data_IF_581622887886
#
_entry.id   IF_581622887886
#
_cell.length_a   1.000
_cell.length_b   1.000
_cell.length_c   1.000
_cell.angle_alpha   90.00
_cell.angle_beta   90.00
_cell.angle_gamma   90.00
#
_symmetry.space_group_name_H-M   'P 1'
#
loop_
_entity.id
_entity.type
_entity.pdbx_description
1 polymer ?
#
# COMPACT_ATOMS: atom_id res chain seq x y z
N UNK A 1 31.53 28.54 -39.72
CA UNK A 1 31.34 27.28 -38.61
C UNK A 1 30.55 27.21 -37.96
N UNK A 2 29.22 27.02 -38.19
CA UNK A 2 27.78 27.71 -37.09
C UNK A 2 27.84 25.96 -36.53
N UNK A 3 27.93 26.49 -35.12
CA UNK A 3 27.82 25.37 -34.30
C UNK A 3 25.98 25.21 -33.77
N UNK A 4 25.78 24.08 -34.43
CA UNK A 4 24.73 23.46 -33.73
C UNK A 4 24.17 23.64 -32.51
N UNK A 5 23.45 24.33 -31.98
CA UNK A 5 22.75 24.76 -30.40
C UNK A 5 21.67 23.71 -30.82
N UNK A 6 21.50 22.62 -30.21
CA UNK A 6 20.41 21.76 -30.61
C UNK A 6 19.68 22.15 -28.77
N UNK A 7 18.95 23.01 -28.69
CA UNK A 7 18.02 23.03 -27.90
C UNK A 7 17.20 21.68 -27.19
N UNK A 8 17.65 21.16 -26.22
CA UNK A 8 16.89 19.44 -25.92
C UNK A 8 15.37 19.79 -25.78
N UNK A 9 14.98 19.79 -27.00
CA UNK A 9 13.32 19.79 -27.01
C UNK A 9 13.43 17.98 -25.90
N UNK A 10 11.88 18.67 -24.98
CA UNK A 10 11.44 17.41 -23.88
C UNK A 10 11.03 16.62 -25.09
N UNK A 11 11.13 15.24 -24.27
CA UNK A 11 10.95 14.17 -25.61
C UNK A 11 9.33 13.82 -24.68
N UNK A 12 8.52 13.07 -25.65
CA UNK A 12 7.39 12.58 -25.11
C UNK A 12 7.41 11.74 -24.65
N UNK A 13 8.19 11.52 -23.77
CA UNK A 13 8.71 10.46 -22.81
C UNK A 13 9.46 10.71 -21.95
N UNK A 14 9.71 12.78 -21.77
CA UNK A 14 10.36 12.90 -20.47
C UNK A 14 10.14 13.04 -19.12
N UNK A 15 10.54 13.40 -17.87
CA UNK A 15 9.51 13.00 -16.97
C UNK A 15 9.00 14.71 -16.81
N UNK A 16 7.88 14.81 -17.11
CA UNK A 16 7.52 16.31 -16.65
C UNK A 16 6.38 16.69 -15.31
N UNK A 17 6.83 17.93 -15.13
CA UNK A 17 6.81 18.23 -14.09
C UNK A 17 5.13 18.01 -13.52
N UNK A 18 4.30 18.18 -14.28
CA UNK A 18 2.62 18.20 -14.17
C UNK A 18 2.45 16.57 -14.03
N UNK A 19 3.03 15.57 -14.73
CA UNK A 19 2.79 14.32 -14.63
C UNK A 19 3.16 13.85 -13.40
N UNK A 20 4.34 14.23 -12.88
CA UNK A 20 4.79 13.92 -11.48
C UNK A 20 4.46 14.59 -10.49
N UNK A 21 3.25 15.57 -10.33
CA UNK A 21 2.23 15.62 -9.90
C UNK A 21 1.09 15.17 -9.08
N UNK A 22 0.58 14.95 -10.32
CA UNK A 22 -0.83 14.29 -10.46
C UNK A 22 0.04 12.75 -10.03
N UNK A 23 0.65 11.68 -10.43
CA UNK A 23 1.29 10.86 -9.58
C UNK A 23 1.48 10.74 -8.25
N UNK A 24 2.12 11.37 -8.04
CA UNK A 24 2.65 11.84 -6.13
C UNK A 24 1.09 12.06 -5.83
N UNK A 25 0.03 12.88 -6.00
CA UNK A 25 -1.00 13.54 -5.56
C UNK A 25 -1.78 11.89 -5.38
N UNK A 26 -2.59 11.56 -6.57
CA UNK A 26 -2.57 10.29 -6.99
C UNK A 26 -2.54 9.68 -5.39
N UNK A 27 -0.98 8.88 -5.81
CA UNK A 27 -0.52 7.70 -4.92
C UNK A 27 -0.72 8.33 -3.38
N UNK A 28 -0.44 9.39 -3.21
CA UNK A 28 -0.60 9.61 -1.82
C UNK A 28 -1.83 9.82 -1.45
N UNK A 29 -3.10 10.04 -1.98
CA UNK A 29 -4.55 9.32 -1.95
C UNK A 29 -4.94 7.71 -1.44
N UNK A 30 -4.14 7.28 -1.77
CA UNK A 30 -4.16 5.70 -1.46
C UNK A 30 -4.66 5.02 -2.86
N UNK A 31 -4.43 5.69 -3.89
CA UNK A 31 -4.55 4.89 -5.08
C UNK A 31 -3.45 4.35 -5.50
N UNK A 32 -4.21 2.87 -5.97
CA UNK A 32 -2.96 1.88 -6.63
C UNK A 32 -1.93 2.77 -7.95
N UNK A 33 -0.96 2.27 -8.01
CA UNK A 33 0.35 2.86 -9.08
C UNK A 33 -0.40 2.22 -10.21
N UNK A 34 -0.99 1.64 -10.61
CA UNK A 34 -2.01 1.52 -11.83
C UNK A 34 -2.49 2.50 -12.88
N UNK A 35 -3.52 2.81 -11.43
CA UNK A 35 -4.79 3.65 -11.58
C UNK A 35 -4.01 5.18 -11.69
N UNK A 36 -3.47 5.48 -10.95
CA UNK A 36 -2.41 6.54 -10.76
C UNK A 36 -1.72 6.73 -12.16
N UNK A 37 -1.28 5.61 -13.21
CA UNK A 37 -0.67 5.81 -14.22
C UNK A 37 -1.51 5.86 -15.02
N UNK A 38 -2.78 5.70 -15.27
CA UNK A 38 -3.93 6.12 -16.00
C UNK A 38 -4.32 7.21 -16.37
N UNK A 39 -4.75 7.61 -14.70
CA UNK A 39 -5.21 9.03 -14.38
C UNK A 39 -4.49 10.00 -14.95
N UNK A 40 -3.29 9.66 -14.96
CA UNK A 40 -2.41 10.81 -14.97
C UNK A 40 -1.84 11.05 -16.68
N UNK A 41 -1.99 10.48 -17.34
CA UNK A 41 -1.91 9.76 -19.17
C UNK A 41 -0.18 8.89 -18.84
N UNK A 42 0.11 8.49 -17.89
CA UNK A 42 1.54 7.73 -18.10
C UNK A 42 1.63 6.42 -18.15
N UNK A 43 2.10 5.66 -19.17
CA UNK A 43 1.86 4.19 -19.32
C UNK A 43 2.46 3.57 -18.39
N UNK A 44 2.04 2.44 -17.38
CA UNK A 44 2.87 1.55 -16.49
C UNK A 44 4.24 1.21 -17.19
N UNK A 45 4.40 0.48 -18.21
CA UNK A 45 5.71 0.68 -18.74
C UNK A 45 6.83 1.53 -18.16
N UNK A 46 6.14 3.36 -18.89
CA UNK A 46 7.26 4.12 -18.71
C UNK A 46 7.22 4.32 -17.13
N UNK A 47 6.29 4.26 -16.22
CA UNK A 47 6.10 4.44 -14.83
C UNK A 47 7.56 4.14 -14.24
N UNK A 48 7.05 2.26 -14.58
CA UNK A 48 8.02 0.85 -14.05
C UNK A 48 9.60 1.49 -14.39
N UNK A 49 9.89 1.97 -15.79
CA UNK A 49 11.49 2.14 -16.55
C UNK A 49 11.60 3.31 -15.17
N UNK A 50 10.65 4.93 -15.07
CA UNK A 50 11.30 5.50 -14.44
C UNK A 50 11.59 4.97 -13.05
N UNK A 51 10.86 4.83 -12.24
CA UNK A 51 10.86 4.04 -10.73
C UNK A 51 12.47 2.90 -11.11
N UNK A 52 12.36 2.28 -11.70
CA UNK A 52 13.51 1.27 -11.84
C UNK A 52 14.85 2.33 -11.83
N UNK A 53 14.78 3.20 -13.18
CA UNK A 53 15.94 4.02 -12.91
C UNK A 53 16.10 5.21 -11.32
N UNK A 54 14.99 5.57 -10.94
CA UNK A 54 15.28 6.58 -10.08
C UNK A 54 15.38 5.52 -8.66
N UNK A 55 15.91 4.37 -8.60
CA UNK A 55 16.42 3.52 -7.51
C UNK A 55 17.48 3.32 -7.17
N UNK A 56 18.16 3.17 -8.68
CA UNK A 56 19.40 2.73 -8.81
C UNK A 56 19.99 4.43 -8.56
N UNK A 57 19.94 5.45 -9.22
CA UNK A 57 20.18 6.71 -9.18
C UNK A 57 20.16 7.20 -7.65
N UNK A 58 21.47 7.92 -7.43
CA UNK A 58 21.86 8.85 -6.53
C UNK A 58 21.18 10.41 -6.14
N UNK A 59 21.41 10.91 -7.58
CA UNK A 59 20.71 12.22 -7.70
C UNK A 59 19.88 12.32 -9.03
N UNK A 60 19.45 13.64 -9.20
CA UNK A 60 18.70 13.63 -10.27
C UNK A 60 17.38 13.79 -10.31
N UNK A 61 16.15 14.22 -11.67
CA UNK A 61 15.20 14.10 -11.42
C UNK A 61 14.29 12.65 -10.78
N UNK A 62 15.04 11.85 -11.84
CA UNK A 62 14.09 10.30 -11.03
C UNK A 62 14.63 9.55 -10.05
N UNK A 63 15.94 9.87 -9.40
CA UNK A 63 16.42 9.78 -7.98
C UNK A 63 14.83 10.50 -6.91
N UNK A 64 14.74 11.81 -7.40
CA UNK A 64 13.84 12.70 -6.81
C UNK A 64 12.17 12.03 -7.09
N UNK A 65 12.20 11.84 -7.86
CA UNK A 65 10.72 10.96 -8.38
C UNK A 65 10.32 10.15 -7.51
N UNK A 66 11.35 9.14 -8.02
CA UNK A 66 11.55 7.94 -7.11
C UNK A 66 11.28 7.95 -5.41
N UNK A 67 12.48 9.16 -4.95
CA UNK A 67 11.64 9.35 -3.53
C UNK A 67 10.05 9.97 -3.47
N UNK A 68 9.60 10.73 -4.32
CA UNK A 68 8.31 11.76 -3.65
C UNK A 68 7.27 10.40 -3.71
N UNK A 69 7.56 8.95 -5.30
CA UNK A 69 6.35 8.30 -5.13
C UNK A 69 6.62 7.49 -3.63
N UNK A 70 7.67 7.06 -3.06
CA UNK A 70 7.96 6.47 -2.02
C UNK A 70 7.27 7.03 -1.03
N UNK A 71 7.86 8.46 -0.96
CA UNK A 71 7.18 9.39 0.60
C UNK A 71 5.57 9.33 -0.15
N UNK A 72 4.68 9.20 -1.30
CA UNK A 72 3.66 9.71 -1.32
C UNK A 72 2.48 7.77 -0.72
N UNK A 73 3.65 7.13 -1.07
CA UNK A 73 3.20 5.62 -0.23
C UNK A 73 2.93 5.51 0.65
N UNK A 74 4.05 6.14 1.77
CA UNK A 74 4.33 6.05 3.01
C UNK A 74 3.05 7.17 3.88
N UNK A 75 2.89 8.03 3.14
CA UNK A 75 1.44 9.10 3.61
C UNK A 75 0.40 8.64 3.69
N UNK A 76 0.53 8.05 2.56
CA UNK A 76 -1.24 7.16 1.98
C UNK A 76 -1.16 6.18 3.46
N UNK A 77 -0.56 5.50 3.68
CA UNK A 77 -0.34 4.21 4.78
C UNK A 77 -0.50 4.85 5.87
N UNK A 78 0.13 5.85 6.27
CA UNK A 78 0.50 7.01 7.79
C UNK A 78 -1.21 7.08 7.86
N UNK A 79 -1.42 7.65 6.46
CA UNK A 79 -3.32 8.12 6.95
C UNK A 79 -4.43 7.47 6.75
N UNK A 80 -3.78 6.30 6.21
CA UNK A 80 -5.07 4.92 6.72
C UNK A 80 -4.97 4.22 8.45
N UNK A 81 -3.50 4.48 8.87
CA UNK A 81 -2.97 3.86 9.86
C UNK A 81 -3.90 4.89 10.92
N UNK A 82 -3.57 6.46 10.44
CA UNK A 82 -4.72 7.37 11.68
C UNK A 82 -6.16 7.24 11.77
N UNK A 83 -6.62 7.28 10.22
CA UNK A 83 -7.81 6.71 10.28
C UNK A 83 -7.83 5.95 11.05
N UNK A 84 -7.39 4.06 10.98
CA UNK A 84 -8.03 3.28 11.69
C UNK A 84 -7.92 3.28 12.99
N UNK A 85 -6.98 4.06 13.72
CA UNK A 85 -6.68 4.42 15.16
C UNK A 85 -7.59 5.63 15.48
N UNK A 86 -8.63 6.28 14.58
CA UNK A 86 -9.23 7.13 15.59
C UNK A 86 -10.67 6.00 15.54
N UNK A 87 -11.05 4.62 15.10
CA UNK A 87 -11.94 3.98 15.66
C UNK A 87 -11.72 3.34 16.54
N UNK A 88 -10.21 3.41 17.42
CA UNK A 88 -10.01 3.41 18.84
C UNK A 88 -11.15 2.99 19.67
N UNK A 89 -11.51 3.75 20.05
CA UNK A 89 -12.25 4.30 21.13
C UNK A 89 -13.73 3.51 20.88
N UNK A 90 -14.45 3.51 19.55
CA UNK A 90 -15.59 2.96 18.89
C UNK A 90 -15.44 0.97 19.27
N UNK A 91 -14.68 0.88 18.57
CA UNK A 91 -14.48 -0.88 18.58
C UNK A 91 -13.05 -1.09 18.85
N UNK A 92 -12.82 -1.99 20.10
CA UNK A 92 -12.09 -3.74 20.49
C UNK A 92 -11.81 -4.15 19.53
N UNK A 93 -12.71 -4.18 18.66
CA UNK A 93 -11.98 -5.09 17.58
C UNK A 93 -11.54 -4.30 16.52
N UNK A 94 -11.15 -3.49 16.18
CA UNK A 94 -10.23 -2.36 15.48
C UNK A 94 -8.64 -2.31 16.46
N UNK A 95 -8.62 -2.65 17.83
CA UNK A 95 -7.46 -2.45 18.35
C UNK A 95 -7.02 -3.56 18.09
N UNK A 96 -7.97 -5.02 18.45
CA UNK A 96 -7.20 -5.99 18.53
C UNK A 96 -6.88 -6.75 17.45
N UNK A 97 -7.65 -5.89 16.37
CA UNK A 97 -6.56 -6.32 14.89
C UNK A 97 -5.64 -5.88 14.19
N UNK A 98 -5.58 -4.89 14.80
CA UNK A 98 -4.42 -3.41 14.85
C UNK A 98 -3.25 -4.29 15.26
N UNK A 99 -3.09 -4.72 16.59
CA UNK A 99 -2.19 -5.35 17.46
C UNK A 99 -1.64 -6.54 16.94
N UNK A 100 -2.66 -7.30 16.46
CA UNK A 100 -2.17 -8.43 15.24
C UNK A 100 -1.42 -8.32 14.50
N UNK A 101 -2.09 -7.26 13.41
CA UNK A 101 -0.92 -6.78 12.13
C UNK A 101 0.30 -6.39 13.28
N UNK A 102 0.48 -5.45 14.21
CA UNK A 102 1.75 -5.10 14.53
C UNK A 102 2.14 -5.58 15.50
N UNK A 103 1.88 -6.83 16.00
CA UNK A 103 2.47 -7.77 17.27
C UNK A 103 2.24 -9.26 16.46
N UNK A 104 2.49 -9.41 15.73
CA UNK A 104 1.79 -11.33 15.24
C UNK A 104 2.53 -12.26 16.18
N UNK A 105 3.91 -12.49 17.11
CA UNK A 105 4.58 -13.22 17.77
C UNK A 105 3.69 -13.00 19.11
N UNK A 106 3.14 -11.92 19.08
CA UNK A 106 2.26 -11.99 20.55
C UNK A 106 0.97 -11.68 20.61
N UNK A 107 0.52 -11.61 19.43
CA UNK A 107 -1.41 -11.06 19.42
C UNK A 107 -1.80 -12.11 18.28
N UNK A 108 -0.93 -12.83 17.32
CA UNK A 108 -1.36 -13.52 16.28
C UNK A 108 -1.18 -14.87 16.87
N UNK A 109 -2.74 -14.82 17.72
CA UNK A 109 -2.88 -16.44 18.39
C UNK A 109 -2.51 -17.70 17.99
N UNK A 110 -1.69 -18.75 18.61
CA UNK A 110 -1.54 -19.82 18.07
C UNK A 110 -3.52 -20.58 17.67
N UNK A 111 -3.86 -20.51 16.96
CA UNK A 111 -5.33 -21.26 16.27
C UNK A 111 -5.82 -20.35 14.91
N UNK A 112 -5.86 -21.09 14.23
CA UNK A 112 -6.19 -20.77 12.74
C UNK A 112 -5.98 -22.80 12.37
N UNK A 113 -5.55 -23.42 13.33
CA UNK A 113 -5.14 -24.93 13.34
C UNK A 113 -6.51 -25.45 13.62
N UNK A 114 -7.82 -25.24 13.87
CA UNK A 114 -9.04 -25.80 14.53
C UNK A 114 -9.60 -26.07 14.17
N UNK A 115 -9.93 -26.38 13.23
CA UNK A 115 -11.27 -26.86 12.13
C UNK A 115 -11.34 -28.37 12.64
N UNK A 116 -10.53 -28.78 13.23
CA UNK A 116 -11.15 -30.33 13.66
C UNK A 116 -11.31 -30.70 15.11
N UNK A 117 -11.45 -29.48 16.02
CA UNK A 117 -11.21 -29.80 17.48
C UNK A 117 -12.87 -29.05 18.62
N UNK A 118 -13.92 -28.87 17.75
CA UNK A 118 -14.91 -28.77 18.25
C UNK A 118 -16.32 -29.61 17.46
N UNK A 119 -16.36 -31.18 17.62
CA UNK A 119 -17.10 -31.97 18.12
C UNK A 119 -17.55 -31.64 19.23
N UNK A 120 -18.69 -30.76 19.43
CA UNK A 120 -19.22 -30.12 20.67
C UNK A 120 -20.34 -31.29 20.73
N UNK A 121 -19.96 -32.81 21.08
CA UNK A 121 -20.75 -33.62 21.09
C UNK A 121 -21.48 -33.17 22.97
N UNK A 122 -22.43 -32.23 22.90
CA UNK A 122 -23.05 -32.03 23.48
C UNK A 122 -23.81 -33.56 24.07
N UNK A 123 -23.36 -34.26 25.35
CA UNK A 123 -23.96 -35.23 25.87
C UNK A 123 -25.47 -35.21 26.04
N UNK A 124 -26.46 -34.62 25.59
CA UNK A 124 -27.73 -34.84 26.27
C UNK A 124 -27.69 -36.16 27.19
N UNK A 125 -28.24 -36.56 28.06
CA UNK A 125 -28.73 -37.67 28.42
C UNK A 125 -30.02 -38.13 28.05
N UNK A 126 -30.66 -39.11 26.96
CA UNK A 126 -31.87 -39.70 27.11
C UNK A 126 -32.25 -39.47 28.58
N UNK A 127 -34.04 -39.64 28.69
CA UNK A 127 -34.71 -39.45 30.13
C UNK A 127 -34.82 -40.93 30.53
N UNK A 128 -34.14 -41.89 29.83
CA UNK A 128 -34.67 -43.27 30.34
C UNK A 128 -33.73 -44.14 31.18
N UNK A 129 -32.34 -43.54 31.75
CA UNK A 129 -31.64 -43.92 32.40
C UNK A 129 -31.90 -44.15 34.45
N UNK A 130 -33.45 -43.56 34.13
CA UNK A 130 -33.88 -43.44 35.56
C UNK A 130 -34.72 -44.75 36.10
N UNK A 131 -34.46 -45.04 36.66
CA UNK A 131 -35.20 -46.88 37.29
C UNK A 131 -36.06 -47.91 36.36
#
# INVERSE_FOLDING_TARGET
MQERNRTRTAQPNDLSRDQVDRLVDGLRRGNLPATVCYTSGVSPDLYDKWMSRGADARWGQYADFHRAMKAAEGEAERAAVDAWRAEFEGSWQACRDFLKLRFPERWGGAGDDTREALSIHLYLPEPDDAL
#
